data_IF_985938701910
#
_entry.id   IF_985938701910
#
_cell.length_a   1.000
_cell.length_b   1.000
_cell.length_c   1.000
_cell.angle_alpha   90.00
_cell.angle_beta   90.00
_cell.angle_gamma   90.00
#
_symmetry.space_group_name_H-M   'P 1'
#
loop_
_entity.id
_entity.type
_entity.pdbx_description
1 polymer ?
#
# COMPACT_ATOMS: atom_id res chain seq x y z
N UNK A 1 -11.62 0.56 2.75
CA UNK A 1 -10.47 1.55 3.16
C UNK A 1 -9.34 1.26 3.65
N UNK A 2 -7.77 1.86 3.75
CA UNK A 2 -6.87 1.23 4.34
C UNK A 2 -7.04 1.25 5.59
N UNK A 3 -7.40 2.36 6.59
CA UNK A 3 -7.39 2.97 7.63
C UNK A 3 -8.16 1.67 8.35
N UNK A 4 -9.47 1.79 8.13
CA UNK A 4 -10.32 0.32 8.90
C UNK A 4 -10.16 -0.74 8.29
N UNK A 5 -9.26 -1.41 7.84
CA UNK A 5 -8.49 -2.55 7.48
C UNK A 5 -7.56 -2.97 8.54
N UNK A 6 -6.56 -1.68 8.64
CA UNK A 6 -5.39 -1.67 9.77
C UNK A 6 -6.07 -1.72 10.84
N UNK A 7 -7.07 -0.54 11.16
CA UNK A 7 -8.22 -0.75 12.53
C UNK A 7 -8.67 -2.05 13.06
N UNK A 8 -9.30 -2.74 12.01
CA UNK A 8 -10.04 -3.94 12.43
C UNK A 8 -9.14 -5.20 12.24
N UNK A 9 -7.93 -5.08 12.00
CA UNK A 9 -6.71 -6.15 12.14
C UNK A 9 -6.65 -6.60 13.37
N UNK A 10 -6.93 -8.18 13.55
CA UNK A 10 -7.09 -8.80 14.90
C UNK A 10 -5.68 -8.74 15.81
N UNK A 11 -4.66 -8.75 14.82
CA UNK A 11 -3.35 -8.86 15.75
C UNK A 11 -2.41 -7.09 16.29
N UNK A 12 -2.70 -6.87 17.13
CA UNK A 12 -2.33 -5.83 17.77
C UNK A 12 -0.63 -5.03 17.39
N UNK A 13 0.11 -6.59 17.21
CA UNK A 13 1.36 -6.29 17.08
C UNK A 13 1.75 -5.69 15.58
N UNK A 14 0.91 -6.80 15.02
CA UNK A 14 0.67 -6.15 13.22
C UNK A 14 0.40 -4.90 13.32
N UNK A 15 -1.01 -4.69 13.61
CA UNK A 15 -1.31 -3.14 13.57
C UNK A 15 -0.02 -2.33 13.83
N UNK A 16 0.49 -2.47 14.88
CA UNK A 16 1.92 -1.20 15.60
C UNK A 16 2.98 -1.41 14.64
N UNK A 17 3.52 -2.38 13.71
CA UNK A 17 4.30 -2.91 12.95
C UNK A 17 4.20 -1.92 11.71
N UNK A 18 2.56 -2.55 10.97
CA UNK A 18 2.53 -1.97 9.70
C UNK A 18 2.61 -0.20 9.98
N UNK A 19 2.04 0.45 11.39
CA UNK A 19 2.01 1.91 11.10
C UNK A 19 3.01 2.46 10.95
N UNK A 20 3.87 1.76 11.89
CA UNK A 20 5.02 1.99 12.01
C UNK A 20 6.16 1.96 10.41
N UNK A 21 5.63 1.69 9.71
CA UNK A 21 6.28 0.71 8.35
C UNK A 21 5.79 2.30 7.93
N UNK A 22 4.16 2.81 7.79
CA UNK A 22 3.79 3.58 7.48
C UNK A 22 4.33 5.21 7.31
N UNK A 23 4.77 4.91 8.51
CA UNK A 23 5.30 6.16 9.52
C UNK A 23 6.97 6.38 9.00
N UNK A 24 7.82 5.40 8.73
CA UNK A 24 9.11 5.13 8.35
C UNK A 24 8.98 5.74 6.64
N UNK A 25 7.67 5.33 5.84
CA UNK A 25 7.89 5.34 4.33
C UNK A 25 7.43 7.26 4.37
N UNK A 26 6.93 7.50 5.25
CA UNK A 26 6.87 8.75 5.27
C UNK A 26 7.36 10.08 5.52
N UNK A 27 8.53 9.93 6.53
CA UNK A 27 9.36 10.26 6.90
C UNK A 27 10.89 10.05 6.35
N UNK A 28 10.67 8.86 5.53
CA UNK A 28 12.49 8.73 5.01
C UNK A 28 11.91 8.52 3.58
N UNK A 29 11.13 8.27 2.88
CA UNK A 29 10.41 7.34 2.30
C UNK A 29 10.77 5.69 1.64
N UNK A 30 11.03 5.41 0.46
CA UNK A 30 11.29 3.59 0.33
C UNK A 30 12.02 3.37 1.29
N UNK A 31 11.66 2.16 2.14
CA UNK A 31 12.50 1.75 2.86
C UNK A 31 13.29 0.47 1.95
N UNK A 32 15.06 0.31 2.50
CA UNK A 32 15.98 -0.61 1.47
C UNK A 32 15.75 -1.80 1.45
N UNK A 33 14.43 -2.57 2.29
CA UNK A 33 14.49 -3.70 2.46
C UNK A 33 13.24 -4.43 1.90
N UNK A 34 13.94 -5.24 0.49
CA UNK A 34 12.56 -6.35 0.20
C UNK A 34 11.89 -7.07 0.58
N UNK A 35 11.85 -6.83 2.03
CA UNK A 35 11.75 -7.52 3.24
C UNK A 35 10.04 -6.70 3.46
N UNK A 36 10.07 -5.71 3.56
CA UNK A 36 9.47 -4.69 4.53
C UNK A 36 8.59 -3.58 3.08
N UNK A 37 9.44 -3.37 1.65
CA UNK A 37 9.22 -2.61 0.94
C UNK A 37 9.45 -2.98 -0.83
N UNK A 38 8.19 -3.36 -1.33
CA UNK A 38 8.83 -3.41 -2.62
C UNK A 38 7.92 -2.91 -3.52
N UNK A 39 8.71 -2.21 -5.03
CA UNK A 39 8.59 -1.78 -6.36
C UNK A 39 8.03 -2.66 -6.93
N UNK A 40 6.36 -2.56 -7.86
CA UNK A 40 6.11 -3.90 -7.94
C UNK A 40 6.24 -3.01 -9.80
N UNK A 41 5.82 -2.18 -10.27
CA UNK A 41 5.82 -1.76 -11.42
C UNK A 41 4.83 -0.09 -11.77
N UNK A 42 6.02 0.80 -13.03
CA UNK A 42 4.93 1.81 -13.05
C UNK A 42 4.67 2.75 -11.57
N UNK A 43 5.62 2.72 -10.76
CA UNK A 43 5.44 3.62 -9.77
C UNK A 43 4.36 2.96 -8.54
N UNK A 44 3.59 1.70 -8.53
CA UNK A 44 3.09 0.90 -7.90
C UNK A 44 4.09 0.28 -6.88
N UNK A 45 3.79 0.04 -5.75
CA UNK A 45 4.51 -0.60 -4.51
C UNK A 45 3.72 -1.32 -3.52
N UNK A 46 4.31 -2.33 -2.69
CA UNK A 46 3.96 -2.76 -1.62
C UNK A 46 4.86 -2.48 -0.56
N UNK A 47 3.80 -2.43 0.70
CA UNK A 47 4.41 -2.74 2.19
C UNK A 47 4.38 -3.82 2.57
N UNK A 48 5.21 -4.44 3.04
CA UNK A 48 5.03 -5.35 3.83
C UNK A 48 5.03 -5.82 5.29
N UNK A 49 4.45 -6.10 5.77
CA UNK A 49 4.38 -6.79 7.21
C UNK A 49 4.17 -8.42 7.24
N UNK A 50 4.10 -8.88 8.68
CA UNK A 50 4.20 -10.67 8.47
C UNK A 50 2.35 -10.91 8.31
N UNK A 51 1.64 -10.52 8.15
CA UNK A 51 0.41 -10.88 7.93
C UNK A 51 -0.16 -9.91 7.29
N UNK A 52 0.31 -8.33 6.79
CA UNK A 52 -0.40 -7.83 6.22
C UNK A 52 0.05 -6.97 5.05
N UNK A 53 -0.42 -6.93 3.93
CA UNK A 53 0.23 -6.04 2.59
C UNK A 53 -0.36 -4.83 2.54
N UNK A 54 0.12 -3.79 1.65
CA UNK A 54 -0.53 -2.52 1.77
C UNK A 54 -0.12 -1.96 0.53
N UNK A 55 -0.97 -2.21 -0.34
CA UNK A 55 -0.61 -1.51 -2.05
C UNK A 55 -0.78 -0.05 -2.16
N UNK A 56 -0.04 0.52 -3.16
CA UNK A 56 -0.23 1.82 -3.57
C UNK A 56 0.85 2.55 -4.43
N UNK A 57 0.56 3.42 -4.82
CA UNK A 57 1.15 4.26 -5.86
C UNK A 57 2.00 5.41 -5.60
N UNK A 58 3.19 6.05 -6.42
CA UNK A 58 3.82 7.20 -5.76
C UNK A 58 3.09 7.92 -6.87
N UNK A 59 2.90 9.59 -6.14
CA UNK A 59 2.33 10.43 -6.25
C UNK A 59 3.50 11.56 -6.75
N UNK A 60 2.96 12.49 -7.56
CA UNK A 60 3.77 13.95 -7.44
C UNK A 60 3.64 14.76 -6.35
N UNK A 61 4.89 15.45 -6.04
CA UNK A 61 4.74 16.10 -4.49
C UNK A 61 5.25 15.27 -3.29
N UNK A 62 5.94 14.22 -3.44
CA UNK A 62 6.29 13.60 -2.52
C UNK A 62 5.02 12.63 -1.75
N UNK A 63 4.38 12.48 -2.18
CA UNK A 63 2.86 11.80 -2.40
C UNK A 63 3.08 11.08 -2.40
N UNK A 64 2.25 9.71 -1.88
CA UNK A 64 1.31 8.15 -1.92
C UNK A 64 0.15 8.52 -1.89
N UNK A 65 -0.41 7.46 -2.58
CA UNK A 65 -1.69 7.29 -2.60
C UNK A 65 -1.74 5.59 -2.47
N UNK A 66 -2.61 5.09 -1.17
CA UNK A 66 -2.49 4.11 -0.74
C UNK A 66 -3.84 3.50 -0.86
N UNK A 67 -4.29 2.12 -2.04
CA UNK A 67 -5.28 1.66 -2.34
C UNK A 67 -5.90 0.67 -1.38
N UNK A 68 -5.80 -0.51 -0.63
CA UNK A 68 -5.85 -1.15 0.01
C UNK A 68 -5.10 -2.23 0.71
N UNK A 69 -5.49 -2.65 1.77
CA UNK A 69 -4.60 -3.64 2.51
C UNK A 69 -5.41 -4.80 2.16
N UNK A 70 -4.61 -5.78 2.32
CA UNK A 70 -5.13 -7.53 2.11
C UNK A 70 -3.99 -8.05 3.71
N UNK A 71 -4.75 -9.04 3.17
CA UNK A 71 -4.39 -10.35 4.30
C UNK A 71 -3.50 -11.15 3.58
N UNK A 72 -1.83 -11.31 3.72
CA UNK A 72 -0.90 -12.08 2.91
C UNK A 72 -1.59 -13.60 3.24
N UNK A 73 -1.76 -14.01 2.11
CA UNK A 73 -2.23 -15.58 1.90
C UNK A 73 -0.84 -16.47 1.76
N UNK A 74 -0.52 -15.94 0.82
CA UNK A 74 0.98 -16.48 0.16
C UNK A 74 2.44 -15.60 0.43
N UNK A 75 3.81 -16.51 0.32
CA UNK A 75 4.81 -15.56 0.43
C UNK A 75 5.05 -14.16 -1.31
N UNK A 76 4.25 -14.94 -2.48
CA UNK A 76 3.65 -14.38 -3.57
C UNK A 76 2.53 -13.22 -3.61
N UNK A 77 2.24 -12.13 -4.04
CA UNK A 77 1.69 -11.23 -4.01
C UNK A 77 0.56 -11.45 -5.38
N UNK A 78 -0.67 -11.70 -5.01
CA UNK A 78 -2.19 -12.41 -5.73
C UNK A 78 -2.33 -11.41 -6.50
N UNK A 79 -2.14 -12.29 -8.01
CA UNK A 79 -2.45 -10.98 -9.28
C UNK A 79 -3.75 -10.48 -8.79
N UNK A 80 -4.95 -10.54 -8.67
CA UNK A 80 -6.18 -9.97 -8.20
C UNK A 80 -5.51 -8.71 -7.66
N UNK A 81 -4.94 -8.87 -6.61
CA UNK A 81 -4.39 -7.62 -6.03
C UNK A 81 -3.78 -6.79 -6.10
N UNK A 82 -2.92 -6.92 -6.94
CA UNK A 82 -2.28 -5.77 -7.97
C UNK A 82 -3.50 -5.21 -8.77
N UNK A 83 -4.36 -6.46 -9.72
CA UNK A 83 -4.97 -5.60 -10.63
C UNK A 83 -5.83 -4.72 -10.14
N UNK A 84 -6.46 -4.68 -8.66
CA UNK A 84 -7.78 -4.17 -7.70
C UNK A 84 -6.85 -2.72 -7.84
N UNK A 85 -5.27 -2.95 -7.31
CA UNK A 85 -4.82 -1.55 -7.10
C UNK A 85 -4.69 -0.82 -8.47
N UNK A 86 -4.49 -1.46 -9.15
CA UNK A 86 -4.52 -0.81 -10.50
C UNK A 86 -5.73 0.07 -10.89
N UNK A 87 -6.83 -0.78 -10.94
CA UNK A 87 -8.50 -0.21 -10.91
C UNK A 87 -8.73 0.98 -10.22
N UNK A 88 -8.21 0.78 -8.79
CA UNK A 88 -8.30 1.78 -8.03
C UNK A 88 -7.61 3.41 -7.79
N UNK A 89 -6.23 3.20 -8.82
CA UNK A 89 -5.50 3.97 -9.68
C UNK A 89 -5.96 4.77 -10.72
N UNK A 90 -6.55 3.57 -11.46
CA UNK A 90 -6.89 4.73 -12.82
C UNK A 90 -8.33 5.37 -12.32
N UNK A 91 -9.16 4.75 -11.47
CA UNK A 91 -10.31 5.61 -10.73
C UNK A 91 -10.01 7.17 -10.15
N UNK A 92 -9.08 6.73 -9.18
CA UNK A 92 -8.25 8.20 -8.60
C UNK A 92 -8.08 9.07 -10.02
N UNK A 93 -7.52 8.51 -10.48
CA UNK A 93 -6.95 9.65 -11.90
C UNK A 93 -8.00 10.21 -12.55
N UNK A 94 -9.30 9.71 -13.01
CA UNK A 94 -10.03 9.89 -13.60
C UNK A 94 -10.89 11.27 -12.98
N UNK A 95 -11.27 10.71 -12.01
CA UNK A 95 -11.59 11.20 -10.65
C UNK A 95 -11.13 13.24 -10.70
N UNK A 96 -9.59 13.03 -10.86
CA UNK A 96 -8.93 14.21 -10.84
C UNK A 96 -9.18 14.95 -12.25
N UNK A 97 -9.58 14.12 -13.59
CA UNK A 97 -9.60 15.09 -14.84
C UNK A 97 -10.58 15.69 -14.63
N UNK A 98 -11.71 14.76 -14.54
CA UNK A 98 -13.10 15.53 -14.47
C UNK A 98 -14.00 16.81 -13.26
N UNK A 99 -12.50 16.86 -12.44
CA UNK A 99 -12.82 17.95 -11.06
C UNK A 99 -12.03 19.72 -11.80
N UNK A 100 -11.65 19.43 -12.91
CA UNK A 100 -11.53 20.73 -13.98
C UNK A 100 -12.01 21.23 -15.03
#
# INVERSE_FOLDING_TARGET
MVESFIKDFPDHRERKKVLRHLKDMADHGPHPSRERFRVIDAGMFEIKSYQIRILGFFMPDDKILLTHGCVKKEDELDEEEIKRAKVYYEAYRKGLTSSR
#
